data_IF_034932371355
#
_entry.id   IF_034932371355
#
_cell.length_a   1.000
_cell.length_b   1.000
_cell.length_c   1.000
_cell.angle_alpha   90.00
_cell.angle_beta   90.00
_cell.angle_gamma   90.00
#
_symmetry.space_group_name_H-M   'P 1'
#
loop_
_entity.id
_entity.type
_entity.pdbx_description
1 polymer ?
#
# COMPACT_ATOMS: atom_id res chain seq x y z
N UNK A 1 -10.95 -10.31 -3.14
CA UNK A 1 -10.12 -10.06 -2.43
C UNK A 1 -8.67 -9.70 -2.34
N UNK A 2 -8.43 -8.55 -2.22
CA UNK A 2 -6.97 -7.95 -2.42
C UNK A 2 -5.97 -8.80 -1.66
N UNK A 3 -5.00 -9.02 -2.19
CA UNK A 3 -3.50 -9.65 -1.69
C UNK A 3 -3.12 -8.40 -0.42
N UNK A 4 -2.93 -9.58 0.83
CA UNK A 4 -2.20 -8.96 1.61
C UNK A 4 -1.02 -8.98 1.73
N UNK A 5 0.29 -8.24 1.69
CA UNK A 5 1.55 -8.20 1.67
C UNK A 5 2.08 -7.77 2.69
N UNK A 6 2.81 -8.54 3.85
CA UNK A 6 3.38 -8.07 4.48
C UNK A 6 5.06 -7.68 4.31
N UNK A 7 5.47 -6.64 4.73
CA UNK A 7 7.06 -5.89 4.15
C UNK A 7 7.77 -6.83 5.12
N UNK A 8 8.97 -7.28 4.06
CA UNK A 8 10.05 -7.51 4.84
C UNK A 8 10.75 -7.35 5.56
N UNK A 9 10.97 -5.83 5.19
CA UNK A 9 11.92 -4.68 5.13
C UNK A 9 11.28 -3.54 5.18
N UNK A 10 11.95 -2.22 5.62
CA UNK A 10 11.65 -0.76 5.47
C UNK A 10 11.58 -0.75 3.77
N UNK A 11 10.36 0.20 3.47
CA UNK A 11 10.24 0.47 1.87
C UNK A 11 9.88 1.64 1.87
N UNK A 12 10.05 2.43 0.77
CA UNK A 12 9.81 3.35 0.00
C UNK A 12 8.71 2.72 -1.28
N UNK A 13 7.38 2.93 -1.11
CA UNK A 13 6.64 2.71 -1.82
C UNK A 13 6.19 3.21 -3.13
N UNK A 14 6.24 3.72 -3.99
CA UNK A 14 5.71 4.72 -5.16
C UNK A 14 4.87 4.03 -5.91
N UNK A 15 5.12 2.80 -6.50
CA UNK A 15 4.35 1.56 -7.32
C UNK A 15 4.16 0.46 -6.31
N UNK A 16 3.07 -0.21 -6.45
CA UNK A 16 2.45 -1.56 -5.94
C UNK A 16 2.55 -2.61 -7.70
N UNK A 17 2.71 -3.40 -7.13
CA UNK A 17 2.42 -4.22 -8.58
C UNK A 17 3.05 -3.87 -9.99
N UNK A 18 3.67 -2.82 -9.84
CA UNK A 18 4.07 -2.27 -11.42
C UNK A 18 2.63 -2.21 -12.23
N UNK A 19 1.60 -1.93 -11.53
CA UNK A 19 -0.04 -1.26 -11.99
C UNK A 19 -0.28 -0.48 -11.11
N UNK A 20 -0.14 0.03 -9.81
CA UNK A 20 -0.76 0.97 -9.28
C UNK A 20 0.39 1.53 -8.76
N UNK A 21 0.33 3.15 -9.07
CA UNK A 21 0.81 4.14 -8.83
C UNK A 21 0.16 5.10 -7.63
N UNK A 22 1.21 5.60 -6.96
CA UNK A 22 0.43 6.67 -5.96
C UNK A 22 0.83 7.70 -6.15
N UNK A 23 0.03 8.79 -5.69
CA UNK A 23 0.35 9.84 -5.63
C UNK A 23 1.58 10.61 -4.84
N UNK A 24 1.46 9.95 -4.06
CA UNK A 24 2.49 10.57 -2.95
C UNK A 24 3.38 9.34 -2.80
N UNK A 25 4.81 9.11 -2.55
CA UNK A 25 5.05 7.97 -1.93
C UNK A 25 4.85 7.28 -0.43
N UNK A 26 4.77 6.30 -0.29
CA UNK A 26 4.68 5.78 1.32
C UNK A 26 5.37 5.23 1.56
N UNK A 27 5.96 5.67 2.81
CA UNK A 27 7.43 4.60 4.03
C UNK A 27 5.77 3.84 4.65
N UNK A 28 6.91 2.21 4.21
CA UNK A 28 6.07 0.77 4.81
C UNK A 28 7.02 0.22 5.67
N UNK A 29 7.11 0.18 7.03
CA UNK A 29 7.77 -0.47 7.98
C UNK A 29 7.98 -2.25 7.66
N UNK A 30 9.58 -2.49 8.32
CA UNK A 30 9.01 -4.16 8.27
C UNK A 30 7.99 -4.26 9.49
N UNK A 31 7.34 -5.38 8.93
CA UNK A 31 6.01 -6.36 10.05
C UNK A 31 5.00 -5.44 9.47
N UNK A 32 5.00 -4.45 8.63
CA UNK A 32 3.48 -3.84 8.36
C UNK A 32 3.08 -4.34 7.36
N UNK A 33 1.95 -4.32 7.14
CA UNK A 33 0.96 -5.16 6.19
C UNK A 33 0.06 -4.49 5.25
N UNK A 34 0.13 -4.64 4.03
CA UNK A 34 -0.50 -3.45 2.70
C UNK A 34 -1.25 -4.50 1.87
N UNK A 35 -2.13 -3.44 1.17
CA UNK A 35 -2.65 -4.00 0.07
C UNK A 35 -3.75 -2.90 -0.85
N UNK A 36 -4.02 -3.29 -1.83
CA UNK A 36 -4.44 -2.32 -2.90
C UNK A 36 -6.03 -2.35 -2.29
N UNK A 37 -7.18 -1.60 -2.52
CA UNK A 37 -8.36 -1.53 -2.13
C UNK A 37 -8.65 -1.18 -3.76
N UNK A 38 -9.09 -2.34 -4.64
CA UNK A 38 -9.49 -1.59 -6.17
C UNK A 38 -10.76 -1.08 -5.88
N UNK A 39 -11.48 -0.78 -4.87
CA UNK A 39 -13.00 -0.46 -4.94
C UNK A 39 -12.80 0.90 -4.36
N UNK A 40 -11.79 1.42 -4.07
CA UNK A 40 -11.57 2.96 -3.87
C UNK A 40 -10.19 3.49 -4.57
N UNK A 41 -9.67 2.65 -5.23
CA UNK A 41 -8.06 2.90 -5.29
C UNK A 41 -7.12 3.44 -4.66
N UNK A 42 -7.06 2.88 -3.50
CA UNK A 42 -5.98 2.96 -2.54
C UNK A 42 -5.48 2.21 -1.81
N UNK A 43 -3.85 2.39 -1.85
CA UNK A 43 -3.23 1.69 -1.07
C UNK A 43 -3.27 2.00 0.70
N UNK A 44 -3.77 0.85 1.18
CA UNK A 44 -4.17 0.68 2.39
C UNK A 44 -2.54 -0.44 3.51
N UNK A 45 -2.28 0.51 4.39
CA UNK A 45 -1.10 -0.02 4.72
C UNK A 45 -1.44 0.07 6.19
N UNK A 46 -1.86 -1.32 7.33
CA UNK A 46 -1.92 -1.32 8.13
C UNK A 46 -0.53 -1.40 8.81
N UNK A 47 -0.54 -0.58 9.85
CA UNK A 47 0.46 0.01 10.97
C UNK A 47 0.99 -0.79 11.80
N UNK A 48 0.37 -1.95 12.34
CA UNK A 48 0.47 -2.56 13.59
C UNK A 48 0.19 -2.23 14.81
N UNK A 49 -0.74 -1.05 14.92
CA UNK A 49 -1.23 -0.33 15.91
C UNK A 49 -2.92 0.12 16.13
N UNK A 50 -3.21 -1.13 14.59
CA UNK A 50 -4.62 -1.04 14.80
C UNK A 50 -5.10 0.76 14.04
N UNK A 51 -4.44 0.81 13.23
CA UNK A 51 -4.53 1.85 12.28
C UNK A 51 -4.08 1.44 11.10
N UNK A 52 -4.84 2.18 10.02
CA UNK A 52 -4.96 1.82 8.72
C UNK A 52 -4.80 3.02 8.01
N UNK A 53 -3.45 3.22 7.50
CA UNK A 53 -3.28 4.70 6.79
C UNK A 53 -3.65 4.05 5.08
N UNK A 54 -4.50 4.88 4.68
CA UNK A 54 -4.83 4.96 2.96
C UNK A 54 -4.37 5.91 2.33
N UNK A 55 -3.90 5.73 1.27
CA UNK A 55 -3.02 6.57 0.54
C UNK A 55 -3.72 6.36 -0.89
N UNK A 56 -4.12 7.63 -1.74
CA UNK A 56 -4.85 7.31 -3.20
C UNK A 56 -3.30 7.05 -4.18
N UNK A 57 -3.41 6.23 -4.96
CA UNK A 57 -3.36 6.24 -6.34
C UNK A 57 -4.35 5.71 -7.32
N UNK A 58 -3.66 5.47 -8.77
CA UNK A 58 -4.42 5.42 -10.06
C UNK A 58 -3.50 3.88 -10.62
N UNK A 59 -4.44 3.30 -11.24
CA UNK A 59 -4.22 1.79 -11.86
C UNK A 59 -3.55 2.44 -13.16
N UNK A 60 -2.31 1.63 -13.74
CA UNK A 60 -2.13 2.13 -15.05
C UNK A 60 -3.09 1.90 -16.34
N UNK A 61 -3.86 2.72 -16.67
CA UNK A 61 -4.58 2.47 -17.86
C UNK A 61 -4.19 1.88 -19.43
#
# INVERSE_FOLDING_TARGET
MAERVTAERLMLVDTVGRWFHLDQPVLIERGQTYWIDCTTSELCVDRGDGRVTRTAGEMCR
#
